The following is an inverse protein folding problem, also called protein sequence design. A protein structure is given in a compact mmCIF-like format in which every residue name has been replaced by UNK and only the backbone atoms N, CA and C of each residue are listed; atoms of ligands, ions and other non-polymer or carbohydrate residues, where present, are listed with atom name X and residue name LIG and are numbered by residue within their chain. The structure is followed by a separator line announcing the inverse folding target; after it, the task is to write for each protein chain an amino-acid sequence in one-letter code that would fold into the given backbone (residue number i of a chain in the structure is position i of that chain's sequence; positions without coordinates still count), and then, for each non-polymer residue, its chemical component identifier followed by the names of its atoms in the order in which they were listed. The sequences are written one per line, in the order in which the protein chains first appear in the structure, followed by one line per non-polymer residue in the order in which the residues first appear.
data_IF_672127143620
#
_entry.id   IF_672127143620
#
_cell.length_a   1.000
_cell.length_b   1.000
_cell.length_c   1.000
_cell.angle_alpha   90.00
_cell.angle_beta   90.00
_cell.angle_gamma   90.00
#
_symmetry.space_group_name_H-M   'P 1'
#
loop_
_entity.id
_entity.type
_entity.pdbx_description
1 polymer ?
#
# COMPACT_ATOMS: atom_id res chain seq x y z
N UNK A 1 12.95 7.51 2.03
CA UNK A 1 12.51 7.78 1.46
C UNK A 1 11.80 8.56 2.37
N UNK A 2 11.21 9.72 2.39
CA UNK A 2 10.51 10.91 3.55
C UNK A 2 8.96 10.29 3.56
N UNK A 3 8.41 10.28 4.05
CA UNK A 3 6.91 9.60 4.42
C UNK A 3 6.01 10.84 5.58
N UNK A 4 4.99 11.31 4.97
CA UNK A 4 4.38 11.67 6.16
C UNK A 4 3.98 11.49 7.44
N UNK A 5 3.32 11.96 8.20
CA UNK A 5 3.23 12.04 9.35
C UNK A 5 2.05 11.32 9.89
N UNK A 6 1.15 11.53 9.48
CA UNK A 6 0.07 10.90 9.49
C UNK A 6 0.10 9.20 8.52
N UNK A 7 0.73 8.81 7.86
CA UNK A 7 1.41 7.77 7.82
C UNK A 7 2.58 6.89 8.88
N UNK A 8 2.92 7.65 9.25
CA UNK A 8 3.92 7.13 10.11
C UNK A 8 4.39 8.38 11.41
N UNK A 9 4.31 7.97 12.70
CA UNK A 9 4.46 9.30 13.36
C UNK A 9 5.79 9.08 14.02
N UNK A 10 6.62 8.19 14.08
CA UNK A 10 7.45 7.65 14.63
C UNK A 10 9.06 8.04 14.30
N UNK A 11 9.10 8.16 12.61
CA UNK A 11 9.89 8.23 12.22
C UNK A 11 9.39 9.07 10.75
N UNK A 12 10.70 9.82 10.38
CA UNK A 12 10.31 10.79 9.03
C UNK A 12 10.79 9.91 8.03
N UNK A 13 11.57 9.14 8.14
CA UNK A 13 12.36 7.90 7.22
C UNK A 13 12.28 6.29 6.82
N UNK A 14 11.67 6.19 5.71
CA UNK A 14 11.49 4.76 5.59
C UNK A 14 12.30 4.46 4.80
N UNK A 15 12.62 3.21 4.98
CA UNK A 15 13.88 2.47 3.70
C UNK A 15 13.08 1.56 3.01
N UNK A 16 12.74 2.17 1.68
CA UNK A 16 12.21 1.38 0.80
C UNK A 16 12.95 0.11 0.02
N UNK A 17 13.76 0.34 0.05
CA UNK A 17 15.12 -0.96 -0.67
C UNK A 17 14.85 -1.98 0.95
N UNK A 18 14.80 -2.32 2.11
CA UNK A 18 14.50 -3.04 2.58
C UNK A 18 12.53 -3.80 2.61
N UNK A 19 12.42 -4.98 1.83
CA UNK A 19 10.92 -5.43 1.50
C UNK A 19 10.06 -5.52 3.10
N UNK A 20 10.43 -5.70 4.25
CA UNK A 20 9.95 -5.31 5.45
C UNK A 20 9.56 -3.95 5.45
N UNK A 21 10.14 -3.30 5.19
CA UNK A 21 9.74 -1.98 5.58
C UNK A 21 8.91 -0.88 4.08
N UNK A 22 9.07 -1.68 2.92
CA UNK A 22 8.29 -1.59 1.69
C UNK A 22 6.54 -2.66 2.11
N UNK A 23 6.70 -3.22 2.38
CA UNK A 23 5.47 -3.90 2.62
C UNK A 23 4.80 -3.31 3.98
N UNK A 24 5.27 -3.01 4.97
CA UNK A 24 4.69 -2.08 6.01
C UNK A 24 4.30 -0.58 5.08
N UNK A 25 5.09 -0.37 4.49
CA UNK A 25 4.47 1.14 3.73
C UNK A 25 3.22 0.71 3.19
N UNK A 26 3.34 -0.04 2.16
CA UNK A 26 2.40 0.11 1.03
C UNK A 26 1.11 -0.43 2.07
N UNK A 27 1.10 -1.78 3.23
CA UNK A 27 0.16 -1.41 4.00
C UNK A 27 -0.69 -0.86 5.16
N UNK A 28 0.15 0.35 5.65
CA UNK A 28 -0.55 1.41 5.75
C UNK A 28 -1.27 2.75 4.72
N UNK A 29 -0.78 2.38 3.54
CA UNK A 29 -1.34 3.58 2.51
C UNK A 29 -2.35 3.12 2.30
N UNK A 30 -2.47 1.98 1.98
CA UNK A 30 -3.80 0.87 1.76
C UNK A 30 -4.80 0.97 2.55
N UNK A 31 -4.23 0.88 3.95
CA UNK A 31 -5.38 0.97 5.24
C UNK A 31 -6.02 2.34 5.34
N UNK A 32 -4.95 3.28 5.58
CA UNK A 32 -5.01 4.81 6.54
C UNK A 32 -4.24 6.18 5.17
N UNK A 33 -3.93 5.88 3.83
CA UNK A 33 -3.59 6.72 3.42
C UNK A 33 -4.90 7.69 2.76
N UNK A 34 -4.13 8.96 2.40
CA UNK A 34 -5.00 9.73 1.19
C UNK A 34 -4.84 9.28 -0.17
N UNK A 35 -5.98 10.10 -1.01
CA UNK A 35 -6.32 9.07 -2.26
C UNK A 35 -4.90 9.90 -2.98
N UNK A 36 -4.56 11.19 -3.02
CA UNK A 36 -3.05 11.44 -3.18
C UNK A 36 -1.89 10.48 -3.07
N UNK A 37 -1.61 9.74 -1.41
CA UNK A 37 -0.52 8.89 -0.91
C UNK A 37 -0.89 7.13 -2.03
N UNK A 38 -2.38 6.96 -2.04
CA UNK A 38 -2.40 5.61 -2.88
C UNK A 38 -2.15 5.53 -4.74
N UNK A 39 -2.45 6.73 -5.11
CA UNK A 39 -2.14 7.75 -6.69
C UNK A 39 -0.51 7.19 -6.95
N UNK A 40 -0.31 7.40 -5.51
CA UNK A 40 1.47 7.62 -6.35
C UNK A 40 2.26 6.01 -5.92
N UNK A 41 1.43 4.99 -5.68
CA UNK A 41 1.65 3.58 -5.80
C UNK A 41 1.93 2.98 -6.92
N UNK A 42 2.66 2.43 -7.10
CA UNK A 42 2.80 1.27 -8.35
C UNK A 42 1.99 0.24 -7.85
N UNK A 43 0.82 0.41 -8.63
CA UNK A 43 -0.66 -0.53 -9.10
C UNK A 43 0.34 -2.09 -9.23
N UNK A 44 1.21 -2.18 -9.95
CA UNK A 44 1.91 -3.62 -10.44
C UNK A 44 2.48 -4.18 -8.88
N UNK A 45 3.07 -3.51 -7.89
CA UNK A 45 3.51 -3.51 -7.38
C UNK A 45 2.40 -4.27 -5.96
N UNK A 46 1.60 -2.93 -5.89
CA UNK A 46 0.71 -3.59 -5.28
C UNK A 46 -0.17 -4.94 -5.32
N UNK A 47 -0.31 -5.52 -6.63
CA UNK A 47 -0.97 -6.74 -7.13
C UNK A 47 0.02 -7.99 -6.77
N UNK A 48 1.76 -7.80 -7.02
CA UNK A 48 2.36 -8.79 -6.39
C UNK A 48 2.11 -9.34 -5.33
N UNK A 49 2.34 -8.06 -3.96
CA UNK A 49 2.40 -7.90 -2.76
C UNK A 49 1.16 -8.27 -2.07
N UNK A 50 0.16 -8.18 -2.28
CA UNK A 50 -1.47 -7.54 -2.02
C UNK A 50 -1.84 -8.79 -1.31
N UNK A 51 -1.28 -10.30 -1.49
CA UNK A 51 -1.66 -11.37 -0.61
C UNK A 51 -0.75 -11.36 0.71
N UNK A 52 0.30 -10.78 0.40
CA UNK A 52 1.50 -10.81 1.37
C UNK A 52 1.17 -9.52 2.64
N UNK A 53 0.43 -8.48 2.09
CA UNK A 53 0.29 -7.43 2.97
C UNK A 53 -0.47 -7.37 4.60
N UNK A 54 -1.36 -8.44 4.69
CA UNK A 54 -2.21 -8.78 5.69
C UNK A 54 -3.31 -8.05 6.05
N UNK A 55 -4.06 -8.11 4.43
CA UNK A 55 -4.81 -6.44 4.88
C UNK A 55 -6.04 -6.89 5.80
N UNK A 56 -6.95 -5.96 6.60
CA UNK A 56 -8.27 -6.46 7.35
C UNK A 56 -9.02 -7.02 5.72
N UNK A 57 -9.63 -8.23 6.22
CA UNK A 57 -10.44 -9.05 4.84
C UNK A 57 -11.03 -8.22 3.95
N UNK A 58 -11.97 -6.75 4.29
CA UNK A 58 -13.09 -5.87 3.98
C UNK A 58 -11.76 -5.19 2.97
N UNK A 59 -10.78 -4.92 3.24
CA UNK A 59 -10.21 -4.00 2.93
C UNK A 59 -9.37 -4.52 1.03
N UNK A 60 -8.67 -6.17 1.78
CA UNK A 60 -8.15 -7.02 1.08
C UNK A 60 -9.28 -7.17 -0.26
N UNK A 61 -10.15 -7.53 0.13
CA UNK A 61 -11.46 -7.46 -0.98
C UNK A 61 -11.84 -6.61 -1.94
N UNK A 62 -11.84 -5.34 -1.56
CA UNK A 62 -11.71 -4.08 -2.15
C UNK A 62 -10.89 -3.82 -3.52
N UNK A 63 -9.28 -4.41 -2.76
CA UNK A 63 -8.28 -4.47 -3.48
C UNK A 63 -8.07 -5.13 -4.89
N UNK A 64 -8.79 -6.40 -4.24
CA UNK A 64 -8.40 -7.71 -5.30
C UNK A 64 -9.58 -7.15 -5.94
N UNK A 65 -11.02 -7.08 -5.60
CA UNK A 65 -11.90 -6.59 -7.27
C UNK A 65 -11.51 -5.52 -7.54
N UNK A 66 -10.70 -4.25 -7.37
CA UNK A 66 -10.46 -3.28 -8.29
C UNK A 66 -9.70 -3.84 -9.37
N UNK A 67 -8.36 -4.61 -8.40
CA UNK A 67 -7.33 -4.76 -9.42
C UNK A 67 -7.68 -5.65 -11.04
N UNK A 68 -8.62 -6.41 -10.04
CA UNK A 68 -9.54 -7.54 -11.16
C UNK A 68 -10.19 -6.58 -12.37
N UNK A 69 -10.81 -5.67 -11.95
CA UNK A 69 -11.26 -4.83 -13.53
C UNK A 69 -11.08 -3.81 -13.47
N UNK A 70 -9.41 -3.22 -13.61
CA UNK A 70 -8.93 -2.51 -13.71
C UNK A 70 -7.65 -3.21 -15.06
N UNK A 71 -7.66 -4.39 -14.62
CA UNK A 71 -7.02 -5.74 -15.84
C UNK A 71 -7.96 -6.32 -16.38
N UNK A 72 -9.19 -6.16 -16.74
CA UNK A 72 -10.15 -6.95 -17.64
C UNK A 72 -10.19 -6.11 -18.54
N UNK A 73 -9.99 -4.82 -18.79
CA UNK A 73 -9.97 -3.55 -20.12
C UNK A 73 -8.38 -3.79 -20.33
#
# INVERSE_FOLDING_TARGET
MKVPRYIVWSTDRINTADPFQRRWLLRQILTHGRAEDVRALDMQEIKRELETLDLPPHLNSLWKHFLESEYAR
#
